data_IF_860735230687
#
_entry.id   IF_860735230687
#
_cell.length_a   1.000
_cell.length_b   1.000
_cell.length_c   1.000
_cell.angle_alpha   90.00
_cell.angle_beta   90.00
_cell.angle_gamma   90.00
#
_symmetry.space_group_name_H-M   'P 1'
#
loop_
_entity.id
_entity.type
_entity.pdbx_description
1 polymer ?
#
# COMPACT_ATOMS: atom_id res chain seq x y z
N UNK A 1 38.59 -16.58 4.51
CA UNK A 1 37.99 -16.21 5.56
C UNK A 1 36.89 -14.60 5.35
N UNK A 2 36.25 -14.46 4.35
CA UNK A 2 36.19 -12.77 3.38
C UNK A 2 34.53 -12.42 3.89
N UNK A 3 34.03 -12.60 5.37
CA UNK A 3 32.75 -12.32 6.00
C UNK A 3 32.72 -11.05 6.40
N UNK A 4 34.12 -10.52 7.15
CA UNK A 4 34.44 -9.39 8.05
C UNK A 4 34.59 -8.01 7.44
N UNK A 5 34.92 -7.86 6.49
CA UNK A 5 34.34 -6.59 5.91
C UNK A 5 33.00 -6.04 5.38
N UNK A 6 32.45 -7.35 4.69
CA UNK A 6 30.74 -6.70 3.90
C UNK A 6 30.18 -6.79 5.17
N UNK A 7 30.09 -7.33 6.20
CA UNK A 7 29.43 -7.42 7.23
C UNK A 7 29.37 -5.64 8.08
N UNK A 8 30.47 -5.35 8.25
CA UNK A 8 30.37 -4.41 9.16
C UNK A 8 30.50 -2.82 8.71
N UNK A 9 30.75 -2.98 7.15
CA UNK A 9 30.41 -1.75 5.82
C UNK A 9 28.53 -2.20 5.93
N UNK A 10 28.10 -2.74 5.65
CA UNK A 10 26.62 -2.95 6.09
C UNK A 10 26.26 -2.89 7.12
N UNK A 11 26.49 -2.60 8.35
CA UNK A 11 25.73 -2.93 9.36
C UNK A 11 26.62 -1.07 9.78
N UNK A 12 27.60 -0.61 9.57
CA UNK A 12 28.10 0.77 9.24
C UNK A 12 26.74 1.87 8.53
N UNK A 13 26.37 1.11 7.55
CA UNK A 13 25.35 1.95 6.60
C UNK A 13 23.69 1.53 7.07
N UNK A 14 23.33 0.63 7.99
CA UNK A 14 22.47 1.20 8.60
C UNK A 14 22.92 1.96 9.49
N UNK A 15 21.78 3.52 9.60
CA UNK A 15 21.51 4.05 10.38
C UNK A 15 21.18 3.67 11.49
N UNK A 16 21.41 2.41 12.59
CA UNK A 16 21.10 1.58 13.62
C UNK A 16 20.37 3.00 14.74
N UNK A 17 20.89 4.01 14.78
CA UNK A 17 20.74 5.68 15.80
C UNK A 17 19.37 6.01 15.60
N UNK A 18 18.79 5.92 14.28
CA UNK A 18 17.43 6.71 13.63
C UNK A 18 16.90 6.75 14.97
N UNK A 19 16.42 7.90 15.27
CA UNK A 19 15.01 7.79 16.47
C UNK A 19 14.05 7.16 16.03
N UNK A 20 13.55 7.56 14.76
CA UNK A 20 12.26 7.16 14.28
C UNK A 20 12.13 5.77 14.13
N UNK A 21 13.14 5.20 14.08
CA UNK A 21 13.43 3.49 13.89
C UNK A 21 12.83 3.03 15.16
N UNK A 22 13.40 3.55 16.55
CA UNK A 22 12.91 3.00 18.06
C UNK A 22 11.68 3.76 18.37
N UNK A 23 10.95 4.48 18.05
CA UNK A 23 10.14 5.27 18.30
C UNK A 23 9.13 6.42 17.11
N UNK A 24 8.84 5.64 16.37
CA UNK A 24 8.49 6.72 15.17
C UNK A 24 7.51 8.01 15.56
N UNK A 25 7.49 8.97 14.94
CA UNK A 25 6.24 9.98 15.56
C UNK A 25 5.14 9.23 14.49
N UNK A 26 3.71 9.79 14.97
CA UNK A 26 2.92 9.68 14.05
C UNK A 26 2.81 9.57 13.16
N UNK A 27 3.37 10.90 11.98
CA UNK A 27 3.47 10.67 10.70
C UNK A 27 3.88 9.51 9.78
N UNK A 28 5.23 9.25 10.51
CA UNK A 28 6.11 8.00 10.14
C UNK A 28 5.08 6.68 10.56
N UNK A 29 5.11 6.30 11.27
CA UNK A 29 4.14 5.63 11.65
C UNK A 29 2.86 4.94 10.52
N UNK A 30 2.15 6.11 10.59
CA UNK A 30 0.88 6.23 9.47
C UNK A 30 1.33 5.97 7.91
N UNK A 31 2.46 6.39 7.72
CA UNK A 31 3.37 6.07 6.62
C UNK A 31 3.23 5.06 6.60
N UNK A 32 4.09 4.12 7.41
CA UNK A 32 4.52 2.88 7.17
C UNK A 32 3.22 2.02 7.41
N UNK A 33 2.39 2.25 8.48
CA UNK A 33 1.10 1.36 8.02
C UNK A 33 0.64 1.28 6.87
N UNK A 34 0.76 3.02 6.00
CA UNK A 34 0.18 2.72 4.56
C UNK A 34 0.66 1.87 3.21
N UNK A 35 2.13 2.23 3.43
CA UNK A 35 2.81 1.33 2.73
C UNK A 35 2.71 -0.52 3.16
N UNK A 36 2.51 -1.09 4.02
CA UNK A 36 2.26 -2.33 5.04
C UNK A 36 0.54 -2.85 4.36
N UNK A 37 -0.01 -1.50 4.26
CA UNK A 37 -1.77 -1.94 3.52
C UNK A 37 -1.51 -1.85 1.77
N UNK A 38 -0.33 -0.88 1.25
CA UNK A 38 -0.21 -0.97 -0.01
C UNK A 38 0.17 -2.48 -0.81
N UNK A 39 0.71 -3.40 -0.08
CA UNK A 39 0.97 -4.65 0.31
C UNK A 39 -0.37 -5.66 -0.49
N UNK A 40 -1.39 -5.39 0.11
CA UNK A 40 -2.50 -6.08 -0.80
C UNK A 40 -3.32 -5.65 -1.97
N UNK A 41 -2.67 -4.70 -2.19
CA UNK A 41 -3.27 -4.25 -3.93
C UNK A 41 -2.77 -5.36 -4.94
N UNK A 42 -3.92 -5.42 -5.48
CA UNK A 42 -4.03 -6.31 -6.65
C UNK A 42 -3.98 -5.64 -8.09
N UNK A 43 -3.63 -4.20 -8.34
CA UNK A 43 -3.29 -3.48 -9.18
C UNK A 43 -1.94 -3.86 -9.82
N UNK A 44 -1.67 -3.68 -11.04
CA UNK A 44 -0.30 -4.28 -11.46
C UNK A 44 0.32 -3.34 -11.79
N UNK A 45 -0.38 -2.18 -11.89
CA UNK A 45 0.71 -0.63 -12.46
C UNK A 45 0.85 0.29 -11.35
N UNK A 46 0.51 0.11 -10.12
CA UNK A 46 0.77 1.04 -8.77
C UNK A 46 0.33 0.38 -7.27
N UNK A 47 0.91 0.21 -6.84
CA UNK A 47 0.74 -0.17 -5.38
C UNK A 47 0.23 1.06 -4.83
N UNK A 48 -0.74 1.01 -3.94
CA UNK A 48 -0.94 2.31 -3.33
C UNK A 48 -1.83 2.05 -2.06
N UNK A 49 -1.31 2.69 -0.70
CA UNK A 49 -2.10 1.99 0.62
C UNK A 49 -2.55 3.20 1.11
N UNK A 50 -3.85 3.59 1.69
CA UNK A 50 -4.38 4.51 2.15
C UNK A 50 -4.32 4.06 3.87
N UNK A 51 -4.33 5.47 4.59
CA UNK A 51 -4.72 5.35 5.85
C UNK A 51 -5.42 6.36 6.53
N UNK A 52 -6.49 6.03 7.24
CA UNK A 52 -7.58 7.27 7.35
C UNK A 52 -7.67 7.32 9.24
N UNK A 53 -7.33 8.64 9.39
CA UNK A 53 -6.63 8.74 10.87
C UNK A 53 -7.75 9.86 11.39
N UNK A 54 -7.75 9.76 12.74
CA UNK A 54 -8.63 10.65 13.99
C UNK A 54 -8.27 10.62 14.79
N UNK A 55 -7.99 11.58 15.60
CA UNK A 55 -7.62 11.34 16.71
C UNK A 55 -6.74 10.85 16.98
N UNK A 56 -5.10 10.24 16.71
CA UNK A 56 -4.08 9.97 16.57
C UNK A 56 -4.60 7.92 16.33
N UNK A 57 -5.96 8.03 15.96
CA UNK A 57 -6.51 6.75 15.81
C UNK A 57 -6.49 6.46 14.43
N UNK A 58 -6.42 4.96 13.99
CA UNK A 58 -6.52 4.44 12.74
C UNK A 58 -8.33 4.31 12.88
N UNK A 59 -9.46 4.44 11.61
CA UNK A 59 -10.68 4.50 11.56
C UNK A 59 -10.66 3.46 10.80
N UNK A 60 -10.09 3.43 9.58
CA UNK A 60 -9.98 2.36 8.33
C UNK A 60 -8.30 2.83 7.42
N UNK A 61 -8.77 1.61 6.60
CA UNK A 61 -7.54 1.42 5.32
C UNK A 61 -8.08 1.38 4.35
N UNK A 62 -7.60 1.59 3.44
CA UNK A 62 -7.71 1.09 2.03
C UNK A 62 -6.61 0.92 0.92
N UNK A 63 -5.89 -0.34 0.12
CA UNK A 63 -5.66 -0.48 -0.75
C UNK A 63 -5.79 -0.03 -2.18
N UNK A 64 -5.34 0.30 -3.33
CA UNK A 64 -6.22 0.69 -4.89
C UNK A 64 -6.53 -0.97 -5.37
N UNK A 65 -7.41 -1.15 -6.37
CA UNK A 65 -7.99 -2.79 -6.32
C UNK A 65 -8.73 -2.66 -7.47
N UNK A 66 -9.30 -3.80 -8.22
CA UNK A 66 -10.80 -3.50 -8.75
C UNK A 66 -11.69 -4.15 -7.86
N UNK A 67 -13.35 -3.71 -8.04
CA UNK A 67 -14.17 -3.79 -7.03
C UNK A 67 -14.56 -5.19 -6.73
N UNK A 68 -15.01 -5.23 -5.31
CA UNK A 68 -15.06 -6.95 -4.85
C UNK A 68 -16.12 -7.31 -5.57
N UNK A 69 -15.54 -8.88 -6.12
CA UNK A 69 -16.67 -9.90 -7.23
C UNK A 69 -16.08 -9.71 -8.97
N UNK A 70 -14.97 -8.88 -9.15
CA UNK A 70 -14.76 -8.64 -10.18
C UNK A 70 -13.31 -9.38 -10.17
N UNK A 71 -12.91 -9.72 -11.22
CA UNK A 71 -11.26 -10.40 -11.40
C UNK A 71 -10.20 -9.37 -11.45
N UNK A 72 -9.51 -9.30 -10.39
CA UNK A 72 -8.25 -8.83 -9.84
C UNK A 72 -7.68 -7.93 -11.33
N UNK A 73 -6.88 -6.56 -11.67
CA UNK A 73 -6.06 -6.25 -12.44
C UNK A 73 -4.79 -7.37 -12.60
N UNK A 74 -4.20 -7.97 -11.44
CA UNK A 74 -3.30 -8.85 -12.10
C UNK A 74 -3.81 -10.22 -12.67
N UNK A 75 -5.24 -10.69 -12.26
CA UNK A 75 -5.78 -11.71 -12.97
C UNK A 75 -6.06 -11.34 -14.66
N UNK A 76 -6.09 -10.21 -15.30
CA UNK A 76 -6.29 -9.32 -16.46
C UNK A 76 -7.45 -8.92 -16.63
N UNK A 77 -8.18 -8.38 -15.93
CA UNK A 77 -9.29 -7.22 -15.60
C UNK A 77 -8.85 -6.04 -16.42
N UNK A 78 -7.18 -5.46 -16.45
CA UNK A 78 -7.36 -4.10 -16.47
C UNK A 78 -6.28 -4.08 -17.29
N UNK A 79 -6.66 -4.10 -18.94
CA UNK A 79 -5.61 -3.87 -20.13
C UNK A 79 -5.16 -2.87 -19.73
N UNK A 80 -5.59 -1.41 -19.60
CA UNK A 80 -4.73 -0.50 -19.10
C UNK A 80 -3.92 -0.53 -18.49
N UNK A 81 -3.71 -1.64 -17.06
CA UNK A 81 -3.01 -1.57 -16.44
C UNK A 81 -1.71 -2.54 -16.99
N UNK A 82 -2.33 -3.25 -17.91
CA UNK A 82 -0.87 -4.16 -18.56
C UNK A 82 -0.50 -3.68 -19.87
N UNK A 83 -1.06 -2.50 -20.13
CA UNK A 83 0.05 -1.79 -21.85
C UNK A 83 1.21 -0.73 -21.11
N UNK A 84 1.26 -0.41 -19.62
CA UNK A 84 2.73 -0.10 -19.37
C UNK A 84 2.76 1.29 -19.38
N UNK A 85 1.76 2.15 -20.31
CA UNK A 85 2.11 3.51 -20.45
C UNK A 85 1.75 4.24 -19.41
N UNK A 86 2.81 4.80 -18.63
CA UNK A 86 3.35 5.30 -17.42
C UNK A 86 2.79 7.44 -18.09
N UNK A 87 1.20 7.29 -18.32
CA UNK A 87 0.94 8.77 -18.85
C UNK A 87 -0.66 8.68 -19.45
N UNK A 88 -0.98 8.01 -19.82
CA UNK A 88 -2.23 7.16 -20.38
C UNK A 88 -3.32 7.61 -19.29
N UNK A 89 -4.48 8.76 -20.00
CA UNK A 89 -5.27 9.12 -19.70
C UNK A 89 -6.05 8.02 -18.63
N UNK A 90 -6.54 8.60 -17.50
CA UNK A 90 -7.00 7.64 -15.97
C UNK A 90 -8.56 7.22 -16.44
N UNK A 91 -9.39 7.51 -17.53
CA UNK A 91 -10.82 7.44 -17.52
C UNK A 91 -10.79 6.00 -18.09
N UNK A 92 -9.71 4.77 -18.12
CA UNK A 92 -10.14 3.54 -18.58
C UNK A 92 -9.30 2.83 -17.38
N UNK A 93 -9.38 2.98 -16.45
CA UNK A 93 -8.38 1.77 -15.53
C UNK A 93 -10.33 1.64 -14.60
N UNK A 94 -9.93 0.56 -14.20
CA UNK A 94 -10.83 -0.01 -13.47
C UNK A 94 -10.76 -0.21 -11.98
N UNK A 95 -9.87 -0.38 -11.73
CA UNK A 95 -9.41 -0.06 -10.35
C UNK A 95 -9.35 1.04 -9.59
N UNK A 96 -9.95 0.78 -8.49
CA UNK A 96 -10.73 1.74 -7.42
C UNK A 96 -9.46 2.06 -6.56
N UNK A 97 -9.03 3.27 -6.12
CA UNK A 97 -8.18 3.93 -5.84
C UNK A 97 -8.43 3.72 -3.98
N UNK A 98 -6.90 3.39 -3.25
CA UNK A 98 -7.27 3.19 -1.81
C UNK A 98 -7.76 4.05 -0.82
N UNK A 99 -7.81 5.65 -1.13
CA UNK A 99 -8.68 6.27 -0.70
C UNK A 99 -9.93 6.25 -0.61
N UNK A 100 -10.65 6.19 -1.78
CA UNK A 100 -12.16 5.74 -1.89
C UNK A 100 -12.33 4.29 -1.03
N UNK A 101 -11.59 3.84 -1.70
CA UNK A 101 -11.50 1.93 -0.53
C UNK A 101 -11.84 2.13 0.76
N UNK A 102 -10.83 3.75 1.27
CA UNK A 102 -10.59 3.39 2.75
C UNK A 102 -12.31 3.90 3.26
N UNK A 103 -12.57 4.68 2.60
CA UNK A 103 -13.77 6.02 2.95
C UNK A 103 -14.68 4.70 3.23
N UNK A 104 -15.17 4.22 2.15
CA UNK A 104 -16.39 2.71 2.07
C UNK A 104 -15.90 1.90 3.24
N UNK A 105 -15.02 1.63 3.34
CA UNK A 105 -14.79 1.00 4.83
C UNK A 105 -15.26 1.56 6.34
N UNK A 106 -15.05 2.86 6.73
CA UNK A 106 -14.94 3.85 7.30
C UNK A 106 -16.75 3.90 7.79
N UNK A 107 -17.42 4.07 6.63
CA UNK A 107 -18.78 4.44 6.31
C UNK A 107 -19.67 3.09 7.00
N UNK A 108 -18.83 1.94 6.91
CA UNK A 108 -19.13 0.47 7.23
C UNK A 108 -18.95 0.07 8.82
N UNK A 109 -17.89 0.95 9.11
CA UNK A 109 -17.64 0.44 10.74
C UNK A 109 -18.67 1.49 12.12
N UNK A 110 -18.44 1.31 13.12
CA UNK A 110 -19.39 1.57 14.21
C UNK A 110 -19.11 3.55 14.46
N UNK A 111 -17.95 4.13 13.57
CA UNK A 111 -17.66 4.75 13.58
C UNK A 111 -18.25 5.80 12.51
N UNK A 112 -19.16 5.44 11.67
CA UNK A 112 -19.74 5.88 10.38
C UNK A 112 -20.34 6.74 10.38
N UNK A 113 -19.97 7.90 11.03
CA UNK A 113 -20.78 9.28 11.15
C UNK A 113 -20.26 10.54 11.47
N UNK A 114 -18.81 10.29 10.70
CA UNK A 114 -17.82 11.86 11.01
C UNK A 114 -18.07 12.75 9.48
N UNK A 115 -18.24 13.39 9.17
CA UNK A 115 -17.75 14.79 8.80
C UNK A 115 -16.25 15.45 8.48
N UNK A 116 -15.45 14.54 9.45
CA UNK A 116 -14.37 15.02 9.65
C UNK A 116 -13.41 14.01 9.87
N UNK A 117 -12.96 13.80 8.80
CA UNK A 117 -11.39 12.95 8.66
C UNK A 117 -10.23 14.02 8.93
N UNK A 118 -9.71 13.71 10.18
CA UNK A 118 -8.65 14.76 10.29
C UNK A 118 -7.46 14.60 9.38
N UNK A 119 -7.24 13.24 8.81
CA UNK A 119 -5.83 13.22 7.97
C UNK A 119 -6.37 11.97 7.12
N UNK A 120 -5.73 12.23 5.59
CA UNK A 120 -5.50 11.16 4.95
C UNK A 120 -4.28 10.72 4.94
N UNK A 121 -3.79 9.94 5.01
CA UNK A 121 -2.12 9.26 4.64
C UNK A 121 -2.37 8.39 3.51
N UNK A 122 -0.95 8.81 2.56
CA UNK A 122 -1.91 7.97 1.74
C UNK A 122 -0.04 8.03 0.76
N UNK A 123 0.41 6.31 0.79
CA UNK A 123 1.94 5.88 -0.52
C UNK A 123 1.69 6.60 -1.49
N UNK A 124 2.12 6.77 -2.58
CA UNK A 124 2.30 7.08 -3.53
C UNK A 124 3.74 5.84 -3.92
N UNK A 125 3.86 4.83 -4.43
CA UNK A 125 4.51 4.22 -5.27
C UNK A 125 4.83 4.68 -6.66
N UNK A 126 5.57 5.80 -6.77
CA UNK A 126 5.81 5.58 -8.43
C UNK A 126 6.67 4.64 -9.21
N UNK A 127 7.10 3.58 -7.92
CA UNK A 127 7.85 2.32 -8.49
C UNK A 127 7.39 1.54 -9.19
N UNK A 128 7.66 1.36 -10.59
CA UNK A 128 7.76 -0.31 -11.39
C UNK A 128 8.44 -1.25 -10.43
N UNK A 129 7.26 -1.96 -9.96
CA UNK A 129 7.73 -3.09 -9.29
C UNK A 129 6.86 -4.00 -9.92
N UNK A 130 7.32 -4.99 -11.10
CA UNK A 130 7.50 -6.07 -12.16
C UNK A 130 7.20 -7.30 -11.19
N UNK A 131 5.80 -7.68 -10.76
CA UNK A 131 5.58 -8.70 -10.21
C UNK A 131 5.46 -9.73 -11.41
N UNK A 132 6.29 -9.35 -12.38
CA UNK A 132 7.14 -11.05 -13.25
C UNK A 132 7.91 -11.63 -11.97
N UNK A 133 8.71 -10.68 -11.63
CA UNK A 133 10.09 -11.13 -10.57
C UNK A 133 9.66 -11.87 -9.27
N UNK A 134 8.71 -11.43 -8.73
CA UNK A 134 8.06 -12.18 -7.18
C UNK A 134 6.86 -12.55 -7.19
N UNK A 135 6.30 -14.04 -7.27
CA UNK A 135 5.11 -14.18 -7.38
C UNK A 135 4.92 -14.27 -6.16
N UNK A 136 3.94 -14.43 -5.88
CA UNK A 136 3.20 -14.06 -3.82
C UNK A 136 3.57 -15.40 -3.97
N UNK A 137 4.34 -15.95 -3.00
CA UNK A 137 3.90 -17.51 -2.05
C UNK A 137 2.04 -18.04 -2.45
N UNK A 138 2.15 -18.85 -2.58
CA UNK A 138 0.87 -19.39 -2.87
C UNK A 138 0.08 -19.35 -1.75
N UNK A 139 -0.87 -18.82 -1.21
CA UNK A 139 -1.42 -18.52 -0.19
C UNK A 139 -2.19 -19.76 0.19
N UNK A 140 -1.80 -20.37 1.65
CA UNK A 140 -2.92 -22.21 1.66
C UNK A 140 -3.77 -22.15 1.78
N UNK A 141 -4.08 -22.72 1.03
CA UNK A 141 -6.10 -22.95 0.84
C UNK A 141 -6.57 -23.50 2.19
N UNK A 142 -6.96 -22.82 3.34
CA UNK A 142 -7.87 -23.21 4.44
C UNK A 142 -8.63 -24.00 4.28
N UNK A 143 -8.74 -25.07 4.70
CA UNK A 143 -10.21 -26.04 4.62
C UNK A 143 -11.41 -25.50 5.04
#
# INVERSE_FOLDING_TARGET
>A
MKISMDLYGYLSNLDIKRPDRLRPDYDTYFMYLAELVALRTNCIKRKVGCVLVKDSRIIATGYNGTAKRLKNCNDGNCEECSQGESGGKSSTCKCVHAEVNALLRENKGPYGDTNEVSMIKQMFEEAEIDLRQHPSPEAPIIP
#
